data_IF_119041454050
#
_entry.id   IF_119041454050
#
_cell.length_a   1.000
_cell.length_b   1.000
_cell.length_c   1.000
_cell.angle_alpha   90.00
_cell.angle_beta   90.00
_cell.angle_gamma   90.00
#
_symmetry.space_group_name_H-M   'P 1'
#
loop_
_entity.id
_entity.type
_entity.pdbx_description
1 polymer ?
#
# COMPACT_ATOMS: atom_id res chain seq x y z
N UNK A 1 -17.58 7.18 -1.98
CA UNK A 1 -16.53 5.94 -2.52
C UNK A 1 -16.33 5.80 -4.11
N UNK A 2 -17.02 6.43 -4.48
CA UNK A 2 -16.81 6.55 -6.09
C UNK A 2 -15.77 7.07 -6.72
N UNK A 3 -15.57 8.24 -6.11
CA UNK A 3 -14.37 9.34 -6.25
C UNK A 3 -12.81 8.48 -6.21
N UNK A 4 -13.17 7.64 -5.09
CA UNK A 4 -11.49 6.96 -5.24
C UNK A 4 -11.68 5.77 -5.63
N UNK A 5 -12.85 5.28 -6.08
CA UNK A 5 -12.46 4.26 -7.00
C UNK A 5 -12.45 4.48 -8.62
N UNK A 6 -12.73 5.92 -9.07
CA UNK A 6 -12.37 6.16 -9.88
C UNK A 6 -10.61 6.57 -10.10
N UNK A 7 -10.02 7.24 -8.89
CA UNK A 7 -8.80 7.25 -8.95
C UNK A 7 -7.77 6.02 -9.26
N UNK A 8 -8.37 4.79 -8.67
CA UNK A 8 -7.99 3.72 -8.30
C UNK A 8 -7.63 2.82 -9.69
N UNK A 9 -9.49 3.38 -10.68
CA UNK A 9 -9.17 2.96 -12.17
C UNK A 9 -8.49 3.32 -13.17
N UNK A 10 -8.51 4.91 -13.06
CA UNK A 10 -7.48 5.81 -13.54
C UNK A 10 -5.96 5.24 -13.27
N UNK A 11 -5.63 5.48 -11.90
CA UNK A 11 -4.18 4.86 -11.84
C UNK A 11 -4.12 2.89 -12.81
N UNK A 12 -4.83 2.10 -12.51
CA UNK A 12 -4.77 0.89 -12.93
C UNK A 12 -4.96 0.83 -13.97
N UNK A 13 -5.82 1.94 -14.66
CA UNK A 13 -5.39 1.85 -16.29
C UNK A 13 -4.40 2.42 -17.20
N UNK A 14 -3.89 3.80 -16.26
CA UNK A 14 -2.60 3.68 -16.89
C UNK A 14 -1.37 2.54 -16.11
N UNK A 15 -1.45 1.79 -15.78
CA UNK A 15 -0.27 0.74 -14.53
C UNK A 15 -0.38 0.00 -15.77
N UNK A 16 -1.17 -0.31 -16.40
CA UNK A 16 -1.30 -2.00 -17.50
C UNK A 16 -1.10 -1.63 -18.77
N UNK A 17 -1.33 0.04 -18.77
CA UNK A 17 -1.29 0.31 -20.54
C UNK A 17 0.74 0.16 -20.41
N UNK A 18 1.19 0.33 -19.18
CA UNK A 18 3.23 0.62 -19.14
C UNK A 18 3.32 -1.08 -18.56
N UNK A 19 2.67 -1.41 -17.79
CA UNK A 19 2.92 -3.36 -17.85
C UNK A 19 1.93 -3.92 -18.30
N UNK A 20 1.16 -4.92 -19.03
CA UNK A 20 -0.11 -5.52 -19.86
C UNK A 20 0.23 -6.44 -18.96
N UNK A 21 1.43 -7.29 -19.04
CA UNK A 21 1.37 -8.70 -19.03
C UNK A 21 1.76 -8.60 -17.24
N UNK A 22 1.94 -7.23 -16.29
CA UNK A 22 1.95 -7.45 -14.99
C UNK A 22 1.12 -8.35 -14.11
N UNK A 23 1.30 -9.14 -13.50
CA UNK A 23 0.28 -10.11 -12.65
C UNK A 23 0.70 -8.66 -11.04
N UNK A 24 -1.18 -8.36 -10.60
CA UNK A 24 -1.27 -7.34 -9.90
C UNK A 24 -2.17 -8.16 -9.07
N UNK A 25 -1.33 -7.93 -7.65
CA UNK A 25 -2.06 -8.80 -6.51
C UNK A 25 -2.10 -7.62 -5.72
N UNK A 26 -3.44 -7.00 -4.96
CA UNK A 26 -3.68 -5.78 -4.70
C UNK A 26 -3.86 -6.08 -3.20
N UNK A 27 -2.83 -4.93 -2.55
CA UNK A 27 -3.08 -4.78 -0.75
C UNK A 27 -4.09 -3.88 -0.43
N UNK A 28 -4.86 -4.17 0.10
CA UNK A 28 -6.33 -3.32 0.56
C UNK A 28 -6.35 -3.77 1.99
N UNK A 29 -6.33 -2.26 2.91
CA UNK A 29 -6.10 -2.42 4.60
C UNK A 29 -8.11 -2.10 4.39
N UNK A 30 -8.23 -3.53 5.46
CA UNK A 30 -9.73 -3.76 5.79
C UNK A 30 -9.99 -3.23 7.31
N UNK A 31 -8.94 -2.67 8.07
CA UNK A 31 -8.96 -2.43 9.65
C UNK A 31 -10.64 -1.44 9.64
N UNK A 32 -10.82 -0.72 8.63
CA UNK A 32 -11.48 0.27 8.96
C UNK A 32 -13.34 -0.13 8.36
N UNK A 33 -13.15 -0.55 7.05
CA UNK A 33 -14.10 -0.79 6.25
C UNK A 33 -14.25 -2.26 5.36
N UNK A 34 -14.56 -3.45 5.69
CA UNK A 34 -14.17 -4.58 4.23
C UNK A 34 -15.55 -4.10 3.49
N UNK A 35 -16.40 -3.55 3.06
CA UNK A 35 -17.50 -3.28 2.27
C UNK A 35 -16.44 -2.17 1.49
N UNK A 36 -15.81 -0.98 1.77
CA UNK A 36 -15.05 -0.02 1.16
C UNK A 36 -13.56 -0.64 0.70
N UNK A 37 -13.37 -1.61 1.42
CA UNK A 37 -11.88 -2.07 0.97
C UNK A 37 -12.42 -2.97 -0.55
N UNK A 38 -13.33 -3.92 -0.28
CA UNK A 38 -14.08 -4.54 -1.27
C UNK A 38 -14.56 -3.66 -2.99
N UNK A 39 -14.91 -2.50 -2.49
CA UNK A 39 -15.28 -1.72 -3.40
C UNK A 39 -14.01 -1.23 -4.06
N UNK A 40 -12.95 -1.13 -3.62
CA UNK A 40 -11.45 -0.98 -3.99
C UNK A 40 -11.06 -1.87 -4.90
N UNK A 41 -10.62 -3.07 -4.10
CA UNK A 41 -10.62 -3.91 -5.14
C UNK A 41 -11.85 -4.03 -6.27
N UNK A 42 -12.51 -3.95 -6.24
CA UNK A 42 -13.32 -4.02 -7.36
C UNK A 42 -13.27 -3.19 -8.91
N UNK A 43 -12.55 -1.87 -8.32
CA UNK A 43 -11.90 -0.85 -9.04
C UNK A 43 -10.38 -1.28 -9.87
N UNK A 44 -9.52 -1.65 -8.98
CA UNK A 44 -8.53 -2.56 -9.75
C UNK A 44 -8.66 -4.14 -10.55
N UNK A 45 -9.81 -4.19 -11.10
CA UNK A 45 -10.00 -5.00 -12.10
C UNK A 45 -9.62 -6.52 -12.15
N UNK A 46 -9.21 -7.11 -13.56
CA UNK A 46 -8.65 -8.57 -13.07
C UNK A 46 -7.30 -8.63 -12.58
N UNK A 47 -7.36 -9.58 -11.08
CA UNK A 47 -6.31 -9.02 -10.34
C UNK A 47 -5.86 -10.29 -9.89
N UNK A 48 -5.46 -11.06 -9.51
CA UNK A 48 -4.84 -12.27 -8.43
C UNK A 48 -5.21 -11.70 -7.11
N UNK A 49 -5.96 -12.66 -6.27
CA UNK A 49 -5.70 -12.56 -4.73
C UNK A 49 -5.93 -13.05 -4.04
N UNK A 50 -4.14 -13.49 -3.30
CA UNK A 50 -3.61 -14.61 -2.45
C UNK A 50 -4.12 -14.71 -1.17
N UNK A 51 -5.17 -13.66 -0.48
CA UNK A 51 -5.53 -13.37 0.76
C UNK A 51 -6.66 -14.33 1.08
N UNK A 52 -6.49 -15.59 1.12
CA UNK A 52 -7.32 -16.45 1.11
C UNK A 52 -7.47 -17.65 2.20
N UNK A 53 -7.86 -18.06 3.17
CA UNK A 53 -8.46 -18.94 4.35
C UNK A 53 -7.13 -20.22 4.01
N UNK A 54 -6.86 -20.43 3.26
CA UNK A 54 -6.04 -21.49 2.74
C UNK A 54 -4.71 -21.44 2.22
N UNK A 55 -4.61 -19.76 2.71
CA UNK A 55 -3.13 -19.58 2.64
C UNK A 55 -2.74 -18.93 3.87
N UNK A 56 -3.82 -17.90 4.55
CA UNK A 56 -3.28 -17.16 5.64
C UNK A 56 -4.16 -17.55 6.57
N UNK A 57 -3.80 -17.95 7.77
CA UNK A 57 -4.67 -18.27 9.14
C UNK A 57 -5.29 -16.97 9.62
N UNK A 58 -4.46 -15.66 9.55
CA UNK A 58 -4.61 -14.65 10.81
C UNK A 58 -4.17 -13.44 9.69
N UNK A 59 -4.66 -11.80 9.82
CA UNK A 59 -4.78 -10.88 9.59
C UNK A 59 -4.84 -10.63 8.40
N UNK A 60 -6.35 -11.09 7.83
CA UNK A 60 -6.39 -11.06 6.59
C UNK A 60 -8.07 -10.97 6.51
N UNK A 61 -8.94 -10.28 5.45
CA UNK A 61 -10.16 -10.92 5.45
C UNK A 61 -9.78 -11.20 4.03
N UNK A 62 -10.48 -12.64 4.65
CA UNK A 62 -11.07 -13.39 3.37
C UNK A 62 -10.82 -13.25 1.71
N UNK A 63 -10.26 -13.34 1.23
CA UNK A 63 -10.42 -12.47 -0.55
C UNK A 63 -11.09 -11.30 -0.89
N UNK A 64 -10.75 -10.33 0.42
CA UNK A 64 -11.02 -9.02 -0.04
C UNK A 64 -9.46 -8.39 0.48
N UNK A 65 -8.65 -8.29 1.41
CA UNK A 65 -7.42 -7.80 1.86
C UNK A 65 -6.97 -8.27 3.03
N UNK A 66 -6.13 -7.00 3.59
CA UNK A 66 -5.37 -7.57 4.83
C UNK A 66 -5.77 -6.67 6.24
N UNK A 67 -5.46 -7.22 6.99
CA UNK A 67 -5.74 -6.36 8.50
C UNK A 67 -4.34 -5.70 9.06
N UNK A 68 -4.36 -4.88 9.07
CA UNK A 68 -3.17 -3.95 9.76
C UNK A 68 -3.33 -4.07 11.46
N UNK A 69 -2.06 -4.93 11.91
CA UNK A 69 -2.58 -4.70 13.68
C UNK A 69 -0.62 -4.15 13.93
N UNK A 70 -0.50 -4.08 15.22
CA UNK A 70 0.61 -3.58 15.42
C UNK A 70 1.76 -4.35 15.52
N UNK A 71 1.53 -5.82 15.29
CA UNK A 71 2.63 -6.96 14.65
C UNK A 71 3.19 -6.17 13.73
N UNK A 72 2.23 -6.44 12.54
CA UNK A 72 2.04 -6.34 11.39
C UNK A 72 2.70 -5.10 10.91
N UNK A 73 2.46 -4.15 11.76
CA UNK A 73 2.92 -2.83 11.07
C UNK A 73 4.93 -2.65 11.88
N UNK A 74 4.62 -3.34 12.66
CA UNK A 74 6.38 -3.10 13.45
C UNK A 74 7.17 -4.27 12.20
N UNK A 75 6.73 -4.65 11.81
CA UNK A 75 7.61 -6.08 10.87
C UNK A 75 7.30 -5.25 9.77
N UNK A 76 6.66 -4.61 9.22
CA UNK A 76 6.54 -4.06 8.22
C UNK A 76 7.40 -2.62 7.99
N UNK A 77 7.53 -1.98 9.39
CA UNK A 77 8.92 -1.48 9.28
C UNK A 77 10.14 -1.60 9.27
N UNK A 78 10.14 -2.89 10.38
CA UNK A 78 11.67 -3.40 10.08
C UNK A 78 12.65 -4.07 8.62
N UNK A 79 11.32 -4.71 8.03
CA UNK A 79 11.28 -5.27 6.75
C UNK A 79 11.41 -4.21 5.66
N UNK A 80 11.16 -3.30 5.60
CA UNK A 80 11.39 -2.01 4.63
C UNK A 80 12.76 -1.28 4.88
N UNK A 81 12.96 -0.92 6.31
CA UNK A 81 13.99 -0.27 6.39
C UNK A 81 15.18 -0.99 6.43
N UNK A 82 15.29 -2.40 6.53
CA UNK A 82 16.33 -3.57 6.13
C UNK A 82 16.75 -3.59 4.85
N UNK A 83 15.42 -3.49 3.53
CA UNK A 83 15.73 -3.16 2.23
C UNK A 83 16.30 -1.87 1.81
N UNK A 84 15.84 -0.66 2.65
CA UNK A 84 16.66 0.58 2.46
C UNK A 84 17.94 0.54 2.67
N UNK A 85 18.02 0.22 3.84
CA UNK A 85 19.83 0.41 4.10
C UNK A 85 20.58 -0.78 3.47
N UNK A 86 20.18 -1.77 2.66
CA UNK A 86 20.47 -3.25 2.04
C UNK A 86 20.66 -2.32 0.35
N UNK A 87 20.25 -1.54 0.11
CA UNK A 87 19.66 -0.79 -1.43
C UNK A 87 19.11 -2.04 -2.03
N UNK A 88 17.64 -2.54 -1.29
CA UNK A 88 17.07 -3.45 -2.28
C UNK A 88 16.10 -2.85 -2.63
N UNK A 89 15.81 -1.54 -2.83
CA UNK A 89 14.04 -0.33 -3.17
C UNK A 89 15.04 0.00 -3.89
N UNK A 90 14.12 0.45 -4.73
CA UNK A 90 14.22 1.11 -6.37
C UNK A 90 13.19 2.15 -6.77
N UNK A 91 12.98 3.06 -7.10
CA UNK A 91 12.15 3.80 -7.91
C UNK A 91 12.38 3.75 -9.54
N UNK A 92 11.10 2.92 -9.74
CA UNK A 92 10.90 3.16 -11.49
C UNK A 92 10.80 4.17 -11.87
N UNK A 93 12.17 4.57 -13.31
CA UNK A 93 11.65 5.75 -13.89
C UNK A 93 10.89 6.05 -14.82
N UNK A 94 9.52 5.56 -15.00
CA UNK A 94 8.39 5.58 -15.38
C UNK A 94 7.47 5.41 -14.01
N UNK A 95 7.57 6.27 -13.05
CA UNK A 95 6.61 6.74 -11.95
C UNK A 95 5.01 7.00 -12.50
N UNK A 96 3.84 6.04 -12.24
CA UNK A 96 2.46 6.56 -12.27
C UNK A 96 1.90 7.13 -11.01
N UNK A 97 1.46 7.77 -11.19
CA UNK A 97 1.14 9.23 -10.05
C UNK A 97 -0.74 8.61 -10.66
N UNK A 98 -1.35 8.95 -9.57
CA UNK A 98 -3.23 8.82 -9.30
C UNK A 98 -3.16 10.66 -9.45
N UNK A 99 -4.40 11.20 -10.72
CA UNK A 99 -4.51 12.39 -10.60
C UNK A 99 -6.21 12.27 -10.26
N UNK A 100 -6.43 13.54 -9.22
CA UNK A 100 -7.26 13.58 -9.09
C UNK A 100 -8.25 15.10 -9.66
N UNK A 101 -7.37 15.40 -10.37
CA UNK A 101 -7.96 16.91 -11.38
C UNK A 101 -8.35 16.23 -12.16
N UNK A 102 -8.42 15.18 -12.52
CA UNK A 102 -9.08 13.92 -13.83
C UNK A 102 -10.80 13.96 -13.59
N UNK A 103 -11.16 14.05 -12.18
CA UNK A 103 -12.76 14.10 -11.82
C UNK A 103 -13.03 15.27 -11.10
N UNK A 104 -12.02 16.20 -10.36
CA UNK A 104 -12.11 16.88 -9.42
C UNK A 104 -11.89 18.38 -10.09
N UNK A 105 -12.30 19.19 -10.27
CA UNK A 105 -12.02 20.43 -10.69
C UNK A 105 -11.28 21.40 -9.86
N UNK A 106 -11.01 21.29 -8.43
CA UNK A 106 -10.13 22.22 -7.35
C UNK A 106 -9.03 20.92 -7.70
N UNK A 107 -8.59 19.85 -8.14
CA UNK A 107 -7.82 18.99 -7.46
C UNK A 107 -6.57 19.45 -8.29
N UNK A 108 -5.36 19.40 -7.34
CA UNK A 108 -4.04 19.54 -7.58
C UNK A 108 -2.90 18.52 -8.21
N UNK A 109 -2.64 18.64 -9.37
CA UNK A 109 -1.35 17.56 -9.52
C UNK A 109 -0.13 17.70 -9.14
N UNK A 110 -0.08 16.64 -8.79
CA UNK A 110 1.46 16.37 -8.01
C UNK A 110 2.39 16.14 -8.98
N UNK A 111 3.52 15.96 -9.36
CA UNK A 111 4.89 15.82 -10.00
C UNK A 111 5.11 14.79 -8.97
N UNK A 112 5.67 13.20 -9.88
CA UNK A 112 6.36 12.34 -9.43
C UNK A 112 7.86 12.63 -8.27
N UNK A 113 8.01 14.24 -8.58
CA UNK A 113 9.19 14.37 -7.58
C UNK A 113 8.71 14.40 -6.29
N UNK A 114 7.50 15.89 -6.36
CA UNK A 114 7.44 15.77 -5.06
C UNK A 114 6.56 14.84 -4.62
N UNK A 115 5.68 13.91 -4.87
CA UNK A 115 5.33 12.52 -4.32
C UNK A 115 6.76 11.59 -3.47
N UNK A 116 7.39 11.38 -4.36
CA UNK A 116 8.85 11.05 -3.58
C UNK A 116 9.30 11.14 -2.69
N UNK A 117 9.63 13.20 -2.48
CA UNK A 117 9.94 13.46 -1.41
C UNK A 117 8.86 13.83 -0.56
N UNK A 118 7.47 13.62 -0.72
CA UNK A 118 6.74 13.38 0.50
C UNK A 118 6.57 11.86 1.14
N UNK A 119 6.76 11.23 0.22
CA UNK A 119 7.08 9.74 0.96
C UNK A 119 8.38 9.53 1.52
N UNK A 120 9.48 10.48 1.48
CA UNK A 120 11.14 10.51 1.86
C UNK A 120 10.40 10.92 3.46
N UNK A 121 9.89 12.21 3.27
CA UNK A 121 9.55 12.73 4.13
C UNK A 121 8.57 11.82 5.63
N UNK A 122 7.51 11.23 5.32
CA UNK A 122 6.63 10.21 5.90
C UNK A 122 8.00 9.58 6.31
N UNK A 123 8.30 8.71 5.59
CA UNK A 123 9.51 7.49 6.35
C UNK A 123 10.58 8.13 7.29
N UNK A 124 10.61 9.35 7.14
CA UNK A 124 11.91 9.85 8.32
C UNK A 124 11.37 9.98 9.39
N UNK A 125 9.63 10.00 9.65
CA UNK A 125 8.85 10.24 10.91
C UNK A 125 8.89 9.56 11.65
N UNK A 126 9.19 8.27 10.91
CA UNK A 126 8.84 6.96 11.38
C UNK A 126 9.52 6.71 13.25
N UNK A 127 9.04 6.85 14.12
CA UNK A 127 9.46 6.78 15.75
C UNK A 127 9.14 5.41 16.40
N UNK A 128 9.59 5.69 17.15
CA UNK A 128 8.73 4.94 18.97
C UNK A 128 7.80 6.07 19.46
N UNK A 129 7.15 6.05 19.86
CA UNK A 129 5.90 6.91 20.34
C UNK A 129 6.77 7.10 21.94
N UNK A 130 6.84 7.90 22.58
CA UNK A 130 6.85 8.22 24.43
C UNK A 130 6.13 7.27 24.98
N UNK A 131 5.37 6.34 24.45
CA UNK A 131 4.29 5.76 25.20
C UNK A 131 5.14 3.93 25.38
N UNK A 132 6.48 3.95 24.34
CA UNK A 132 7.03 2.88 24.50
C UNK A 132 6.44 1.60 23.80
N UNK A 133 5.30 1.85 23.43
CA UNK A 133 4.53 0.54 22.83
C UNK A 133 3.84 1.36 21.31
N UNK A 134 3.79 2.20 20.74
CA UNK A 134 3.23 2.43 19.38
C UNK A 134 4.49 2.94 18.15
N UNK A 135 4.22 2.41 17.56
CA UNK A 135 5.40 3.51 16.08
C UNK A 135 4.19 4.23 14.99
N UNK A 136 4.83 5.33 14.86
CA UNK A 136 3.95 5.56 13.97
C UNK A 136 4.45 6.87 13.45
N UNK A 137 4.40 7.33 11.91
CA UNK A 137 4.82 8.56 11.38
C UNK A 137 4.12 9.94 11.73
N UNK A 138 3.04 9.85 12.32
CA UNK A 138 1.88 10.83 12.80
C UNK A 138 2.66 11.29 14.05
N UNK A 139 3.30 12.46 14.07
CA UNK A 139 4.06 13.31 15.36
C UNK A 139 2.91 14.24 16.20
N UNK A 140 2.00 14.91 15.15
CA UNK A 140 1.05 15.84 15.30
C UNK A 140 -0.36 14.99 14.88
N UNK A 141 -1.30 16.40 15.51
CA UNK A 141 -2.89 15.97 15.13
C UNK A 141 -2.86 16.25 13.48
N UNK A 142 -3.38 15.82 12.08
CA UNK A 142 -3.10 16.46 11.13
C UNK A 142 -1.83 15.76 10.55
N UNK A 143 -1.12 15.12 11.06
CA UNK A 143 -0.06 14.51 10.03
C UNK A 143 -0.60 13.45 9.59
N UNK A 144 -0.20 13.40 7.73
CA UNK A 144 -0.37 12.19 7.52
C UNK A 144 0.70 11.17 7.24
N UNK A 145 0.21 10.26 7.16
CA UNK A 145 1.54 8.71 6.71
C UNK A 145 1.28 8.15 5.99
N UNK A 146 0.13 8.29 5.31
CA UNK A 146 -0.45 6.90 4.73
C UNK A 146 0.01 6.60 3.01
N UNK A 147 0.87 7.26 2.52
CA UNK A 147 1.92 7.03 1.84
C UNK A 147 3.04 6.16 1.88
N UNK A 148 3.77 6.13 3.22
CA UNK A 148 4.72 5.63 4.53
C UNK A 148 3.78 4.09 4.43
N UNK A 149 2.73 4.50 5.17
CA UNK A 149 2.32 3.14 5.72
C UNK A 149 1.72 2.00 4.24
N UNK A 150 1.11 2.58 3.10
CA UNK A 150 1.17 2.08 1.74
C UNK A 150 2.55 0.99 1.05
N UNK A 151 3.53 2.24 1.46
CA UNK A 151 4.82 1.35 1.10
C UNK A 151 5.05 -0.10 2.10
N UNK A 152 5.07 0.55 2.99
CA UNK A 152 5.21 -0.81 4.17
C UNK A 152 4.60 -1.75 4.37
N UNK A 153 3.20 -1.73 3.86
CA UNK A 153 2.19 -2.74 4.28
C UNK A 153 2.90 -3.75 2.78
N UNK A 154 2.85 -3.15 1.84
CA UNK A 154 3.08 -3.51 -0.01
C UNK A 154 4.62 -4.24 0.26
N UNK A 155 5.14 -3.77 1.22
CA UNK A 155 6.65 -4.45 0.89
C UNK A 155 6.73 -6.09 2.13
N UNK A 156 5.54 -5.64 3.33
CA UNK A 156 5.39 -6.64 3.83
C UNK A 156 4.80 -7.82 3.46
N UNK A 157 3.39 -7.69 2.81
CA UNK A 157 2.92 -8.35 2.59
C UNK A 157 3.26 -9.59 0.93
N UNK A 158 3.71 -8.18 -0.07
CA UNK A 158 4.66 -9.12 -0.87
C UNK A 158 5.38 -9.81 -0.64
N UNK A 159 6.09 -10.08 0.97
CA UNK A 159 7.14 -11.15 1.34
C UNK A 159 6.29 -12.24 2.09
N UNK A 160 5.26 -11.73 2.20
CA UNK A 160 4.90 -12.97 2.74
C UNK A 160 3.38 -14.07 1.51
N UNK A 161 2.81 -13.08 0.69
CA UNK A 161 2.50 -13.56 -0.27
C UNK A 161 3.35 -14.56 -1.14
N UNK A 162 5.03 -14.38 -1.47
CA UNK A 162 6.21 -15.27 -2.03
C UNK A 162 6.44 -16.19 -1.55
N UNK A 163 6.64 -16.01 0.00
CA UNK A 163 6.39 -17.00 1.61
C UNK A 163 5.65 -17.62 0.96
N UNK A 164 4.01 -17.28 1.07
CA UNK A 164 3.09 -18.59 1.24
C UNK A 164 3.08 -19.30 -0.27
N UNK A 165 3.08 -19.22 -1.52
CA UNK A 165 3.61 -19.90 -2.66
C UNK A 165 5.17 -20.84 -2.92
N UNK A 166 5.98 -20.32 -1.73
CA UNK A 166 7.27 -21.15 -1.43
C UNK A 166 6.63 -22.35 -0.68
N UNK A 167 5.97 -22.88 0.00
CA UNK A 167 5.61 -23.53 1.24
C UNK A 167 4.42 -24.71 0.16
N UNK A 168 3.88 -24.13 -1.00
CA UNK A 168 2.95 -25.39 -1.64
C UNK A 168 3.54 -26.05 -2.89
N UNK A 169 5.05 -26.12 -2.25
CA UNK A 169 5.71 -27.19 -3.26
C UNK A 169 6.46 -28.12 -2.51
#
# INVERSE_FOLDING_TARGET
>A
MEQLSAIVRQFMARLRTLHPDARIVPIVECNNNEIAATTLLQAVGPCEMPFTQDRFDTYISPDIGVITSQPIKMAAIQQTYLLIINGGLAVSSKVITADRSAFEARGTVFSSAELIEELGSQLIRFQDHPDGKTVSGKTNSGDNDDMAIALLLAVYWRLCVVSSESSLL
#
